data_IF_621818452964
#
_entry.id   IF_621818452964
#
_cell.length_a   1.000
_cell.length_b   1.000
_cell.length_c   1.000
_cell.angle_alpha   90.00
_cell.angle_beta   90.00
_cell.angle_gamma   90.00
#
_symmetry.space_group_name_H-M   'P 1'
#
loop_
_entity.id
_entity.type
_entity.pdbx_description
1 polymer ?
#
# COMPACT_ATOMS: atom_id res chain seq x y z
N UNK A 1 -14.66 -22.84 -6.57
CA UNK A 1 -14.36 -21.74 -5.88
C UNK A 1 -13.23 -20.86 -6.40
N UNK A 2 -13.19 -19.67 -6.73
CA UNK A 2 -12.45 -19.26 -7.49
C UNK A 2 -11.16 -18.69 -6.31
N UNK A 3 -9.77 -19.06 -6.69
CA UNK A 3 -8.76 -19.02 -5.71
C UNK A 3 -8.48 -17.88 -5.24
N UNK A 4 -8.61 -17.10 -3.96
CA UNK A 4 -8.43 -15.66 -3.71
C UNK A 4 -6.80 -15.35 -4.13
N UNK A 5 -6.63 -14.43 -4.97
CA UNK A 5 -5.09 -13.68 -4.81
C UNK A 5 -4.77 -13.49 -3.78
N UNK A 6 -3.50 -13.89 -3.77
CA UNK A 6 -2.71 -13.22 -2.62
C UNK A 6 -1.98 -12.20 -2.46
N UNK A 7 -1.62 -11.09 -1.81
CA UNK A 7 -1.40 -10.54 -2.08
C UNK A 7 0.37 -10.30 -2.08
N UNK A 8 1.02 -9.28 -2.63
CA UNK A 8 2.21 -9.69 -3.50
C UNK A 8 2.93 -8.76 -2.13
N UNK A 9 4.66 -8.95 -2.40
CA UNK A 9 5.41 -7.85 -1.23
C UNK A 9 5.32 -6.65 -1.48
N UNK A 10 5.47 -6.57 -2.32
CA UNK A 10 5.46 -5.25 -2.97
C UNK A 10 3.76 -4.44 -2.00
N UNK A 11 2.69 -4.79 -2.53
CA UNK A 11 1.92 -4.34 -2.26
C UNK A 11 1.21 -4.44 -0.07
N UNK A 12 2.17 -5.48 0.30
CA UNK A 12 2.22 -5.55 1.54
C UNK A 12 2.84 -4.41 1.75
N UNK A 13 4.27 -3.91 1.55
CA UNK A 13 5.09 -3.48 2.00
C UNK A 13 4.23 -1.37 1.81
N UNK A 14 3.41 -1.50 0.81
CA UNK A 14 2.64 -0.31 0.84
C UNK A 14 1.73 -0.45 1.68
N UNK A 15 1.01 -1.22 1.93
CA UNK A 15 -0.40 -1.27 3.20
C UNK A 15 0.16 -1.26 4.25
N UNK A 16 1.41 -1.59 5.30
CA UNK A 16 2.38 -1.73 5.57
C UNK A 16 2.50 0.46 6.30
N UNK A 17 2.92 0.66 5.50
CA UNK A 17 3.41 2.43 4.96
C UNK A 17 1.91 2.71 5.33
N UNK A 18 0.70 2.52 4.48
CA UNK A 18 -0.67 3.14 4.87
C UNK A 18 -1.14 3.05 6.05
N UNK A 19 -0.61 1.56 7.01
CA UNK A 19 -0.90 1.61 8.25
C UNK A 19 -0.55 2.30 9.09
N UNK A 20 1.01 2.28 8.48
CA UNK A 20 1.63 3.39 9.75
C UNK A 20 1.53 4.31 9.89
N UNK A 21 1.53 5.06 8.49
CA UNK A 21 1.61 6.54 8.67
C UNK A 21 0.20 6.87 7.29
N UNK A 22 0.61 8.21 6.99
CA UNK A 22 -0.22 8.64 5.62
C UNK A 22 -0.22 8.15 4.47
N UNK A 23 -1.26 7.46 3.93
CA UNK A 23 -1.48 7.12 2.57
C UNK A 23 -1.53 7.73 1.53
N UNK A 24 -1.17 9.30 1.81
CA UNK A 24 -1.79 9.60 1.21
C UNK A 24 -0.35 10.40 0.54
N UNK A 25 0.90 9.75 0.94
CA UNK A 25 1.92 10.78 0.87
C UNK A 25 2.28 8.97 -0.73
N UNK A 26 1.57 8.30 -0.45
CA UNK A 26 2.07 7.42 -1.95
C UNK A 26 1.11 7.01 -2.50
N UNK A 27 0.05 8.23 -2.63
CA UNK A 27 -1.02 8.21 -3.65
C UNK A 27 -1.81 7.25 -3.48
N UNK A 28 -2.76 6.85 -2.10
CA UNK A 28 -4.10 6.41 -1.46
C UNK A 28 -3.87 5.20 -1.84
N UNK A 29 -5.48 4.62 -1.61
CA UNK A 29 -5.63 3.15 -2.00
C UNK A 29 -5.39 3.00 -3.69
N UNK A 30 -5.84 3.80 -4.31
CA UNK A 30 -5.46 3.89 -6.05
C UNK A 30 -4.02 3.15 -6.05
N UNK A 31 -3.30 3.45 -5.82
CA UNK A 31 -1.95 3.48 -6.33
C UNK A 31 -1.47 1.94 -5.75
N UNK A 32 -2.04 1.37 -4.62
CA UNK A 32 -2.17 -0.01 -4.64
C UNK A 32 -3.19 -1.04 -5.33
N UNK A 33 -4.29 -0.46 -5.54
CA UNK A 33 -5.03 -1.35 -6.49
C UNK A 33 -4.37 -1.13 -8.01
N UNK A 34 -3.80 -0.23 -8.82
CA UNK A 34 -3.05 0.26 -9.99
C UNK A 34 -2.05 -1.09 -9.78
N UNK A 35 -1.39 -1.31 -8.51
CA UNK A 35 0.02 -2.70 -9.13
C UNK A 35 -0.81 -3.95 -9.83
N UNK A 36 -1.94 -4.51 -8.86
CA UNK A 36 -2.36 -5.77 -9.08
C UNK A 36 -4.52 -6.13 -9.51
N UNK A 37 -4.94 -4.88 -9.68
CA UNK A 37 -6.37 -4.48 -10.08
C UNK A 37 -6.90 -4.93 -8.89
N UNK A 38 -6.39 -4.88 -7.98
CA UNK A 38 -7.24 -5.39 -6.13
C UNK A 38 -8.44 -4.09 -6.01
N UNK A 39 -9.70 -4.72 -5.53
CA UNK A 39 -10.99 -3.95 -4.86
C UNK A 39 -10.05 -2.55 -4.07
N UNK A 40 -10.45 -1.92 -3.65
CA UNK A 40 -10.05 -0.82 -2.91
C UNK A 40 -10.58 -1.38 -1.67
N UNK A 41 -11.84 -1.98 -1.42
CA UNK A 41 -12.22 -2.98 -0.25
C UNK A 41 -11.59 -4.08 0.54
N UNK A 42 -10.85 -4.81 -0.48
CA UNK A 42 -9.48 -5.61 -0.30
C UNK A 42 -8.31 -5.32 0.20
N UNK A 43 -8.37 -4.04 0.01
CA UNK A 43 -6.97 -3.07 -0.07
C UNK A 43 -6.93 -2.49 1.73
N UNK A 44 -7.96 -2.19 1.91
CA UNK A 44 -8.91 -1.12 2.98
C UNK A 44 -8.36 -2.58 4.43
N UNK A 45 -9.34 -3.53 4.27
CA UNK A 45 -8.96 -4.86 5.05
C UNK A 45 -7.68 -5.14 5.03
N UNK A 46 -6.91 -5.31 4.11
CA UNK A 46 -5.82 -5.63 4.35
C UNK A 46 -4.98 -4.21 5.67
N UNK A 47 -5.42 -3.11 5.06
CA UNK A 47 -4.26 -2.04 5.88
C UNK A 47 -5.14 -2.32 7.11
N UNK A 48 -6.38 -2.43 7.64
CA UNK A 48 -6.80 -2.82 8.96
C UNK A 48 -6.27 -4.00 9.59
N UNK A 49 -6.44 -4.74 8.65
CA UNK A 49 -5.59 -6.39 9.69
C UNK A 49 -4.03 -5.92 10.05
N UNK A 50 -3.61 -4.67 9.46
CA UNK A 50 -1.74 -5.02 9.47
C UNK A 50 -1.81 -3.63 10.85
N UNK A 51 -3.09 -3.28 10.68
CA UNK A 51 -3.40 -2.00 11.92
C UNK A 51 -2.98 -2.80 13.59
N UNK A 52 -4.33 -3.79 13.20
CA UNK A 52 -4.62 -4.70 14.10
C UNK A 52 -2.89 -5.65 15.01
N UNK A 53 -2.29 -5.77 13.63
CA UNK A 53 -1.05 -6.42 13.82
C UNK A 53 -0.05 -5.30 14.72
N UNK A 54 0.09 -4.25 14.46
CA UNK A 54 0.62 -3.03 15.20
C UNK A 54 0.09 -2.54 16.55
N UNK A 55 -1.06 -2.55 16.54
CA UNK A 55 -1.61 -2.56 18.05
C UNK A 55 -1.28 -3.62 18.88
N UNK A 56 -1.50 -4.88 18.58
CA UNK A 56 -1.30 -6.22 18.76
C UNK A 56 0.06 -6.10 19.67
N UNK A 57 1.05 -5.51 18.83
CA UNK A 57 2.65 -6.04 18.88
C UNK A 57 3.40 -4.48 20.02
N UNK A 58 2.36 -3.38 20.20
CA UNK A 58 2.77 -2.16 20.52
C UNK A 58 4.07 -1.26 19.62
N UNK A 59 3.51 -1.89 18.27
CA UNK A 59 3.97 -0.56 17.22
C UNK A 59 3.36 0.81 16.65
N UNK A 60 3.79 1.65 16.36
CA UNK A 60 3.45 3.07 16.28
C UNK A 60 3.06 2.38 14.76
N UNK A 61 1.36 3.51 14.45
CA UNK A 61 0.40 3.17 13.73
C UNK A 61 -0.10 4.38 13.57
N UNK A 62 -0.63 4.85 12.31
CA UNK A 62 -1.55 6.14 12.16
C UNK A 62 -2.75 5.97 12.81
N UNK A 63 -2.96 7.35 13.65
CA UNK A 63 -4.29 7.12 14.91
C UNK A 63 -5.65 7.31 14.12
N UNK A 64 -5.34 7.84 12.51
CA UNK A 64 -6.55 7.82 11.81
C UNK A 64 -7.36 6.52 11.50
N UNK A 65 -6.42 5.64 11.15
CA UNK A 65 -6.46 4.35 10.67
C UNK A 65 -7.46 3.26 11.39
N UNK A 66 -8.51 2.30 11.36
CA UNK A 66 -9.00 1.76 12.00
C UNK A 66 -8.63 0.51 11.90
N UNK A 67 -8.62 -0.55 12.95
CA UNK A 67 -8.15 -1.51 13.03
C UNK A 67 -9.30 -2.82 12.77
N UNK A 68 -8.71 -3.68 12.43
CA UNK A 68 -9.89 -4.41 11.74
C UNK A 68 -10.70 -5.19 12.98
N UNK A 69 -11.89 -5.48 13.53
CA UNK A 69 -12.66 -5.87 14.40
C UNK A 69 -13.00 -7.13 13.97
N UNK A 70 -13.24 -8.24 15.09
CA UNK A 70 -14.21 -9.74 14.30
C UNK A 70 -13.53 -10.51 14.57
N UNK A 71 -12.21 -10.82 14.89
CA UNK A 71 -11.45 -12.10 14.94
C UNK A 71 -10.83 -11.69 16.69
N UNK A 72 -10.66 -12.69 17.77
CA UNK A 72 -10.01 -12.77 19.00
C UNK A 72 -8.50 -12.24 18.31
N UNK A 73 -7.66 -11.36 19.22
CA UNK A 73 -6.30 -11.39 19.56
C UNK A 73 -5.46 -12.73 19.51
N UNK A 74 -4.36 -12.73 18.98
CA UNK A 74 -3.19 -13.79 18.49
C UNK A 74 -3.85 -15.09 17.61
N UNK A 75 -4.92 -15.11 17.19
CA UNK A 75 -5.51 -15.89 15.86
C UNK A 75 -4.34 -16.01 14.94
N UNK A 76 -3.70 -17.06 14.29
CA UNK A 76 -3.19 -17.32 13.24
C UNK A 76 -3.57 -16.43 12.05
N UNK A 77 -5.31 -16.10 12.09
CA UNK A 77 -5.55 -15.45 10.51
C UNK A 77 -5.22 -13.68 10.81
N UNK A 78 -4.70 -13.56 12.35
CA UNK A 78 -3.90 -11.95 12.40
C UNK A 78 -2.87 -11.66 12.15
N UNK A 79 -1.79 -12.81 12.04
CA UNK A 79 -0.56 -12.73 11.62
C UNK A 79 0.15 -12.88 10.16
N UNK A 80 -1.00 -12.81 8.81
CA UNK A 80 -0.90 -13.29 7.93
C UNK A 80 0.51 -12.70 7.20
N UNK A 81 0.91 -11.55 7.49
CA UNK A 81 2.20 -10.95 6.70
C UNK A 81 2.98 -10.52 7.97
N UNK A 82 3.19 -11.03 9.21
CA UNK A 82 4.24 -10.71 10.14
C UNK A 82 5.73 -10.40 9.90
N UNK A 83 5.87 -11.67 8.86
CA UNK A 83 7.08 -11.67 8.54
C UNK A 83 7.69 -10.15 8.06
N UNK A 84 6.68 -9.55 7.08
CA UNK A 84 7.05 -8.26 6.40
C UNK A 84 6.81 -7.07 7.19
N UNK A 85 5.56 -7.32 8.07
CA UNK A 85 5.42 -6.26 9.15
C UNK A 85 6.62 -6.03 10.16
N UNK A 86 7.49 -6.87 10.43
CA UNK A 86 8.32 -7.12 11.37
C UNK A 86 9.60 -6.67 11.10
N UNK A 87 9.99 -6.01 9.89
CA UNK A 87 11.07 -5.73 9.36
C UNK A 87 10.73 -4.15 9.26
N UNK A 88 10.23 -3.81 9.66
CA UNK A 88 9.96 -2.31 9.36
C UNK A 88 9.08 -1.72 11.18
N UNK A 89 9.04 -2.52 12.11
CA UNK A 89 8.66 -2.24 13.47
C UNK A 89 9.30 -0.62 13.61
N UNK A 90 10.91 -0.63 13.18
CA UNK A 90 11.96 0.63 13.79
C UNK A 90 12.33 1.00 12.24
N UNK A 91 12.02 1.03 11.48
CA UNK A 91 12.01 1.82 9.91
C UNK A 91 11.58 3.05 10.53
N UNK A 92 12.68 3.93 9.81
CA UNK A 92 12.15 5.04 9.95
C UNK A 92 11.06 6.00 8.91
N UNK A 93 10.35 6.44 8.98
CA UNK A 93 9.14 6.82 7.94
C UNK A 93 9.75 7.44 6.20
N UNK A 94 10.96 8.22 6.57
CA UNK A 94 11.45 8.66 5.65
C UNK A 94 12.33 7.62 4.68
N UNK A 95 12.76 6.92 5.11
CA UNK A 95 13.34 5.12 4.61
C UNK A 95 12.37 4.62 3.95
N UNK A 96 11.41 3.91 4.43
CA UNK A 96 10.10 3.34 4.55
C UNK A 96 9.61 3.93 3.15
N UNK A 97 9.25 5.40 3.26
CA UNK A 97 8.77 6.09 2.04
C UNK A 97 9.31 5.64 0.78
N UNK A 98 10.95 6.61 0.95
CA UNK A 98 11.79 6.05 -0.54
C UNK A 98 11.37 4.46 -1.26
N UNK A 99 11.31 3.67 -0.21
CA UNK A 99 11.21 1.87 -0.23
C UNK A 99 9.52 1.99 -1.51
N UNK A 100 8.45 3.17 -0.58
CA UNK A 100 7.54 2.96 -0.98
C UNK A 100 7.07 3.17 -2.33
N UNK A 101 7.99 4.69 -2.81
CA UNK A 101 8.29 5.12 -4.47
C UNK A 101 9.13 4.35 -5.20
N UNK A 102 10.18 3.80 -4.83
CA UNK A 102 11.13 3.20 -5.26
C UNK A 102 9.72 1.58 -5.95
N UNK A 103 9.27 1.05 -5.33
CA UNK A 103 8.05 0.42 -5.55
C UNK A 103 7.12 1.17 -6.75
N UNK A 104 7.43 1.92 -6.32
CA UNK A 104 5.52 2.70 -7.37
C UNK A 104 6.26 2.88 -8.84
N UNK A 105 7.81 3.58 -8.42
CA UNK A 105 7.72 3.71 -9.86
C UNK A 105 8.82 2.34 -11.11
N UNK A 106 8.99 1.82 -10.23
CA UNK A 106 9.36 0.58 -10.85
C UNK A 106 8.21 -0.64 -11.66
N UNK A 107 6.51 -0.28 -10.25
CA UNK A 107 5.83 -0.73 -10.79
C UNK A 107 4.67 0.18 -12.19
N UNK A 108 5.17 1.31 -12.54
CA UNK A 108 4.63 2.34 -13.48
C UNK A 108 5.82 2.91 -14.31
N UNK A 109 6.96 2.29 -14.39
CA UNK A 109 7.79 2.54 -15.13
C UNK A 109 8.09 0.90 -16.22
N UNK A 110 7.19 0.30 -16.67
CA UNK A 110 7.42 -0.71 -17.48
C UNK A 110 8.00 -0.18 -18.71
N UNK A 111 8.65 -1.52 -19.57
CA UNK A 111 9.60 -0.84 -20.48
C UNK A 111 8.24 -0.79 -21.99
N UNK A 112 7.26 -0.51 -21.90
CA UNK A 112 6.87 -0.57 -23.40
C UNK A 112 5.98 0.28 -23.30
N UNK A 113 5.96 1.15 -24.30
CA UNK A 113 5.39 2.53 -24.72
C UNK A 113 4.42 3.09 -24.15
N UNK A 114 4.83 4.38 -23.45
CA UNK A 114 3.84 5.32 -22.86
C UNK A 114 2.38 5.58 -23.90
N UNK A 115 1.40 4.76 -23.94
CA UNK A 115 0.38 5.70 -24.58
C UNK A 115 -1.14 5.80 -23.67
N UNK A 116 -1.15 6.91 -23.42
CA UNK A 116 -2.32 7.61 -22.71
C UNK A 116 -2.56 7.58 -21.12
N UNK A 117 -1.62 8.66 -20.76
CA UNK A 117 -2.49 9.56 -20.03
C UNK A 117 -4.07 9.87 -19.83
N UNK A 118 -4.36 9.31 -18.14
CA UNK A 118 -4.89 9.22 -17.64
C UNK A 118 -4.32 9.50 -15.56
N UNK A 119 -4.19 10.39 -15.23
CA UNK A 119 -4.34 10.86 -13.96
C UNK A 119 -2.99 11.19 -13.28
N UNK A 120 -2.10 11.11 -12.50
CA UNK A 120 -2.16 11.99 -11.27
C UNK A 120 -1.47 13.00 -11.36
N UNK A 121 -2.45 14.14 -10.44
CA UNK A 121 -1.68 15.50 -9.73
C UNK A 121 -2.26 16.65 -10.27
N UNK A 122 -3.02 17.34 -10.00
CA UNK A 122 -3.62 18.62 -9.84
C UNK A 122 -2.48 19.63 -9.69
N UNK A 123 -2.77 20.37 -10.69
CA UNK A 123 -1.62 21.84 -10.66
C UNK A 123 -0.64 21.98 -11.24
N UNK A 124 0.43 20.90 -12.50
CA UNK A 124 0.61 21.08 -13.71
C UNK A 124 0.08 21.78 -15.18
N UNK A 125 0.25 22.96 -15.30
CA UNK A 125 0.05 23.48 -16.63
C UNK A 125 1.36 22.57 -17.60
N UNK A 126 0.92 21.82 -18.62
CA UNK A 126 2.11 21.79 -19.46
C UNK A 126 1.19 21.31 -21.07
N UNK A 127 1.49 22.08 -21.97
CA UNK A 127 1.20 21.52 -23.66
C UNK A 127 2.04 19.98 -23.82
N UNK A 128 0.84 19.53 -24.18
CA UNK A 128 1.20 18.71 -25.19
C UNK A 128 1.43 18.66 -26.87
N UNK A 129 2.63 17.94 -26.90
CA UNK A 129 3.07 17.98 -28.49
C UNK A 129 2.53 17.15 -28.73
N UNK A 130 1.90 16.54 -29.51
CA UNK A 130 1.30 15.45 -30.62
C UNK A 130 2.58 15.60 -31.73
N UNK A 131 3.32 14.42 -31.87
CA UNK A 131 4.02 14.12 -33.08
C UNK A 131 3.54 13.13 -34.16
N UNK A 132 2.40 13.87 -35.22
CA UNK A 132 1.76 13.09 -36.28
C UNK A 132 2.67 11.99 -36.90
#
# INVERSE_FOLDING_TARGET
>A
MATRKAFTRDEIVLCIYAARYDIAEIGGIETIRALQSRSPASISMKIQNIVAMCDDAGISRNPMQRRLTGRPAGETGRRTNWAELSQYAGVERHSHLLECQAIIAKAFSWPGELTDGSTFFEGAKRRVTVNA
#
